data_IF_242292911802
#
_entry.id   IF_242292911802
#
_cell.length_a   1.000
_cell.length_b   1.000
_cell.length_c   1.000
_cell.angle_alpha   90.00
_cell.angle_beta   90.00
_cell.angle_gamma   90.00
#
_symmetry.space_group_name_H-M   'P 1'
#
loop_
_entity.id
_entity.type
_entity.pdbx_description
1 polymer ?
#
# COMPACT_ATOMS: atom_id res chain seq x y z
N UNK A 1 -15.81 -21.73 -0.71
CA UNK A 1 -15.48 -23.34 -0.87
C UNK A 1 -14.48 -23.35 -2.42
N UNK A 2 -13.19 -24.30 -2.04
CA UNK A 2 -13.05 -23.97 -2.88
C UNK A 2 -12.61 -25.88 -3.33
N UNK A 3 -13.18 -26.87 -4.34
CA UNK A 3 -13.49 -27.98 -4.76
C UNK A 3 -13.21 -28.38 -5.91
N UNK A 4 -12.78 -29.65 -6.34
CA UNK A 4 -12.80 -30.67 -7.19
C UNK A 4 -14.07 -30.85 -8.17
N UNK A 5 -14.91 -30.91 -7.26
CA UNK A 5 -16.58 -31.56 -7.39
C UNK A 5 -17.08 -29.84 -8.26
N UNK A 6 -17.56 -30.31 -9.11
CA UNK A 6 -18.31 -29.18 -10.11
C UNK A 6 -19.78 -29.77 -10.02
N UNK A 7 -20.32 -30.56 -9.76
CA UNK A 7 -21.55 -30.29 -9.98
C UNK A 7 -22.28 -29.59 -9.66
N UNK A 8 -23.32 -29.50 -10.04
CA UNK A 8 -24.53 -28.93 -9.49
C UNK A 8 -24.80 -29.04 -7.78
N UNK A 9 -25.34 -31.02 -8.25
CA UNK A 9 -25.81 -30.99 -6.64
C UNK A 9 -24.70 -30.61 -5.33
N UNK A 10 -23.32 -31.01 -5.69
CA UNK A 10 -22.13 -30.52 -5.17
C UNK A 10 -22.02 -28.49 -4.33
N UNK A 11 -22.81 -28.43 -5.52
CA UNK A 11 -22.22 -26.91 -5.40
C UNK A 11 -23.61 -26.38 -4.71
N UNK A 12 -25.34 -26.57 -4.56
CA UNK A 12 -25.85 -26.47 -3.72
C UNK A 12 -26.03 -27.42 -2.13
N UNK A 13 -25.31 -28.39 -2.06
CA UNK A 13 -24.47 -28.79 -0.70
C UNK A 13 -23.73 -27.92 -0.38
N UNK A 14 -22.86 -27.36 -0.81
CA UNK A 14 -21.57 -26.39 -0.33
C UNK A 14 -22.19 -25.14 -0.01
N UNK A 15 -23.68 -24.41 -0.83
CA UNK A 15 -24.56 -23.67 0.32
C UNK A 15 -25.24 -23.98 1.32
N UNK A 16 -25.64 -24.79 1.51
CA UNK A 16 -26.58 -25.67 2.17
C UNK A 16 -25.77 -25.79 3.40
N UNK A 17 -24.44 -26.07 3.30
CA UNK A 17 -23.69 -26.00 5.19
C UNK A 17 -22.92 -25.05 5.08
N UNK A 18 -23.19 -23.57 4.60
CA UNK A 18 -23.02 -22.14 4.80
C UNK A 18 -21.59 -21.46 3.75
N UNK A 19 -21.31 -22.60 3.08
CA UNK A 19 -21.01 -21.25 2.05
C UNK A 19 -20.90 -20.50 1.81
N UNK A 20 -20.66 -19.00 1.29
CA UNK A 20 -20.87 -17.82 1.47
C UNK A 20 -20.72 -17.52 -0.39
N UNK A 21 -19.69 -18.77 -1.04
CA UNK A 21 -19.25 -18.95 -1.96
C UNK A 21 -18.53 -19.96 -2.59
N UNK A 22 -18.71 -20.59 -3.88
CA UNK A 22 -18.55 -21.99 -4.35
C UNK A 22 -16.91 -22.02 -5.78
N UNK A 23 -16.35 -22.93 -5.78
CA UNK A 23 -15.38 -22.45 -7.01
C UNK A 23 -14.74 -23.48 -6.98
N UNK A 24 -15.20 -24.53 -8.09
CA UNK A 24 -14.60 -25.73 -8.66
C UNK A 24 -13.42 -25.49 -9.62
N UNK A 25 -12.79 -26.55 -9.15
CA UNK A 25 -11.61 -26.67 -9.82
C UNK A 25 -11.50 -27.23 -11.20
N UNK A 26 -10.70 -26.60 -12.26
CA UNK A 26 -9.85 -25.87 -12.34
C UNK A 26 -10.42 -24.03 -12.17
N UNK A 27 -9.82 -23.11 -11.53
CA UNK A 27 -10.29 -21.90 -11.69
C UNK A 27 -9.28 -20.77 -12.27
N UNK A 28 -9.56 -19.62 -12.77
CA UNK A 28 -8.38 -18.54 -12.63
C UNK A 28 -8.36 -17.93 -11.31
N UNK A 29 -7.17 -18.01 -11.40
CA UNK A 29 -6.22 -16.90 -9.90
C UNK A 29 -7.17 -15.63 -9.62
N UNK A 30 -7.20 -15.09 -11.05
CA UNK A 30 -8.10 -13.59 -11.20
C UNK A 30 -9.24 -13.09 -10.85
N UNK A 31 -9.80 -14.50 -11.06
CA UNK A 31 -11.45 -14.64 -11.12
C UNK A 31 -11.56 -15.08 -9.27
N UNK A 32 -11.04 -15.83 -9.00
CA UNK A 32 -10.96 -16.44 -7.26
C UNK A 32 -10.57 -14.82 -6.50
N UNK A 33 -9.90 -14.13 -6.92
CA UNK A 33 -9.43 -12.82 -6.23
C UNK A 33 -10.60 -11.72 -6.39
N UNK A 34 -10.81 -11.67 -7.66
CA UNK A 34 -12.22 -10.83 -7.76
C UNK A 34 -13.69 -11.36 -6.81
N UNK A 35 -13.64 -12.84 -6.75
CA UNK A 35 -15.11 -13.21 -5.96
C UNK A 35 -14.41 -12.88 -4.12
N UNK A 36 -13.37 -13.35 -3.89
CA UNK A 36 -12.78 -12.95 -2.36
C UNK A 36 -13.12 -11.39 -2.23
N UNK A 37 -12.59 -10.75 -3.16
CA UNK A 37 -13.03 -9.47 -3.06
C UNK A 37 -14.39 -8.77 -2.69
N UNK A 38 -15.20 -9.69 -3.62
CA UNK A 38 -16.70 -9.26 -3.76
C UNK A 38 -17.40 -9.77 -2.21
N UNK A 39 -16.78 -10.82 -1.52
CA UNK A 39 -17.55 -10.91 -0.44
C UNK A 39 -16.74 -10.38 0.89
N UNK A 40 -15.36 -10.13 0.62
CA UNK A 40 -14.74 -9.15 1.55
C UNK A 40 -15.90 -8.02 1.65
N UNK A 41 -16.41 -7.11 0.27
CA UNK A 41 -16.83 -6.17 0.36
C UNK A 41 -18.45 -5.98 0.85
N UNK A 42 -18.90 -7.31 0.74
CA UNK A 42 -20.30 -7.56 1.58
C UNK A 42 -20.28 -7.92 3.20
N UNK A 43 -19.26 -8.56 3.27
CA UNK A 43 -19.02 -8.82 4.93
C UNK A 43 -19.07 -7.61 5.71
N UNK A 44 -17.69 -6.60 5.05
CA UNK A 44 -17.87 -5.40 5.54
C UNK A 44 -19.02 -4.32 5.55
N UNK A 45 -20.11 -4.43 5.06
CA UNK A 45 -21.43 -3.73 4.49
C UNK A 45 -22.14 -4.24 6.03
N UNK A 46 -22.32 -5.77 6.73
CA UNK A 46 -22.81 -6.01 7.84
C UNK A 46 -22.09 -5.67 8.90
N UNK A 47 -21.19 -4.38 9.61
CA UNK A 47 -21.36 -4.08 10.30
C UNK A 47 -19.84 -4.38 11.19
N UNK A 48 -18.78 -4.19 10.21
CA UNK A 48 -17.43 -3.73 10.71
C UNK A 48 -17.48 -2.54 10.22
N UNK A 49 -17.53 -1.63 11.57
CA UNK A 49 -16.56 0.05 10.78
C UNK A 49 -14.98 -0.62 9.79
N UNK A 50 -15.42 0.42 9.01
CA UNK A 50 -14.59 -0.13 8.00
C UNK A 50 -13.51 1.16 8.59
N UNK A 51 -11.57 0.12 8.46
CA UNK A 51 -10.56 1.14 9.04
C UNK A 51 -10.30 1.52 8.08
N UNK A 52 -10.79 2.96 7.97
CA UNK A 52 -10.71 3.75 6.86
C UNK A 52 -8.88 4.59 6.99
N UNK A 53 -8.04 4.73 6.38
CA UNK A 53 -6.91 5.78 6.05
C UNK A 53 -7.10 6.79 5.29
N UNK A 54 -6.84 7.63 5.80
CA UNK A 54 -6.90 8.76 4.72
C UNK A 54 -5.97 9.93 4.57
N UNK A 55 -5.29 9.86 3.74
CA UNK A 55 -4.74 11.31 3.75
C UNK A 55 -4.31 11.87 2.26
N UNK A 56 -4.11 13.11 2.37
CA UNK A 56 -3.94 13.73 1.14
C UNK A 56 -4.62 13.59 0.04
N UNK A 57 -6.18 12.96 0.21
CA UNK A 57 -6.65 12.50 -1.40
C UNK A 57 -6.42 10.94 -1.37
N UNK A 58 -5.52 10.53 -1.05
CA UNK A 58 -5.39 9.17 -0.58
C UNK A 58 -6.28 8.42 0.21
N UNK A 59 -7.64 7.55 -0.29
CA UNK A 59 -8.82 6.69 1.18
C UNK A 59 -7.86 5.46 0.30
N UNK A 60 -8.11 4.83 2.04
CA UNK A 60 -7.35 3.53 1.98
C UNK A 60 -8.36 2.67 2.97
N UNK A 61 -9.16 1.61 2.54
CA UNK A 61 -9.65 0.62 3.23
C UNK A 61 -9.08 -0.41 3.53
N UNK A 62 -8.98 -0.61 4.46
CA UNK A 62 -7.44 -1.56 5.08
C UNK A 62 -8.39 -3.03 5.29
N UNK A 63 -10.01 -3.07 5.23
CA UNK A 63 -10.66 -3.82 5.43
C UNK A 63 -11.85 -4.46 4.07
N UNK A 64 -11.32 -3.77 3.07
CA UNK A 64 -11.91 -4.12 1.74
C UNK A 64 -10.97 -4.11 1.16
N UNK A 65 -9.36 -3.89 1.58
CA UNK A 65 -8.41 -3.99 0.66
C UNK A 65 -8.01 -3.17 -0.71
N UNK A 66 -9.09 -1.83 -0.52
CA UNK A 66 -9.14 -0.77 -1.35
C UNK A 66 -8.77 0.07 -1.52
N UNK A 67 -8.03 0.90 -2.61
CA UNK A 67 -7.39 2.31 -2.44
C UNK A 67 -8.08 3.39 -3.46
N UNK A 68 -8.69 4.31 -2.94
CA UNK A 68 -8.93 5.78 -4.06
C UNK A 68 -7.86 6.83 -3.90
N UNK A 69 -8.05 7.46 -5.22
CA UNK A 69 -7.19 8.79 -5.28
C UNK A 69 -7.84 9.28 -5.63
N UNK A 70 -8.44 10.42 -5.41
CA UNK A 70 -8.74 11.80 -5.62
C UNK A 70 -10.44 11.13 -5.67
N UNK A 71 -11.06 10.25 -5.37
CA UNK A 71 -12.29 9.42 -5.96
C UNK A 71 -12.33 8.55 -6.68
N UNK A 72 -11.35 8.66 -7.20
CA UNK A 72 -10.77 7.81 -8.06
C UNK A 72 -10.26 5.94 -7.89
N UNK A 73 -10.96 4.91 -7.94
CA UNK A 73 -10.21 3.28 -7.54
C UNK A 73 -9.13 3.38 -8.21
N UNK A 74 -7.75 2.98 -7.61
CA UNK A 74 -6.89 2.00 -8.54
C UNK A 74 -6.27 0.68 -7.95
N UNK A 75 -6.13 -0.12 -8.85
CA UNK A 75 -5.64 -1.05 -8.59
C UNK A 75 -4.00 -1.53 -8.10
N UNK A 76 -4.00 -1.91 -6.64
CA UNK A 76 -2.78 -2.26 -6.44
C UNK A 76 -3.19 -3.59 -6.02
N UNK A 77 -1.61 -4.20 -5.82
CA UNK A 77 -0.87 -5.82 -5.15
C UNK A 77 -0.95 -5.72 -4.15
N UNK A 78 -0.83 -6.71 -3.49
CA UNK A 78 -0.85 -7.07 -1.97
C UNK A 78 0.22 -6.61 -1.31
N UNK A 79 1.38 -6.80 -2.29
CA UNK A 79 2.86 -5.72 -1.65
C UNK A 79 2.42 -4.35 -1.61
N UNK A 80 1.90 -3.71 -2.82
CA UNK A 80 1.96 -2.34 -2.78
C UNK A 80 0.98 -1.83 -1.94
N UNK A 81 -0.03 -2.29 -1.96
CA UNK A 81 -1.09 -1.88 -0.94
C UNK A 81 -0.54 -2.13 0.86
N UNK A 82 -0.01 -3.34 1.12
CA UNK A 82 1.21 -2.54 2.17
C UNK A 82 1.91 -1.95 2.52
N UNK A 83 2.72 -2.02 1.54
CA UNK A 83 3.89 -0.88 1.22
C UNK A 83 3.06 0.73 1.24
N UNK A 84 2.11 0.84 0.66
CA UNK A 84 1.20 2.15 0.69
C UNK A 84 0.58 2.73 2.14
N UNK A 85 0.21 1.52 3.12
CA UNK A 85 -0.21 1.29 4.24
C UNK A 85 0.94 1.75 5.44
N UNK A 86 1.74 1.33 4.72
CA UNK A 86 3.23 1.46 5.80
C UNK A 86 3.66 2.48 6.18
N UNK A 87 3.67 3.40 4.91
CA UNK A 87 3.74 4.42 4.31
C UNK A 87 3.30 5.91 4.91
N UNK A 88 1.38 5.63 4.63
CA UNK A 88 0.84 6.49 5.70
C UNK A 88 0.94 6.21 6.60
N UNK A 89 0.91 4.98 7.37
CA UNK A 89 1.20 5.10 8.60
C UNK A 89 2.53 5.68 9.33
N UNK A 90 3.33 6.14 8.38
CA UNK A 90 4.82 6.35 9.09
C UNK A 90 4.99 8.04 8.35
N UNK A 91 3.85 8.65 8.16
CA UNK A 91 4.46 9.88 7.51
C UNK A 91 5.53 10.98 8.39
N UNK A 92 6.26 11.55 7.62
CA UNK A 92 7.22 12.31 7.80
C UNK A 92 8.31 11.67 8.73
N UNK A 93 8.44 10.49 8.64
CA UNK A 93 9.57 9.73 9.20
C UNK A 93 10.35 8.95 8.25
N UNK A 94 11.25 8.92 7.89
CA UNK A 94 12.63 8.70 6.96
C UNK A 94 12.70 7.00 7.35
N UNK A 95 12.36 6.66 6.49
CA UNK A 95 12.39 4.92 6.34
C UNK A 95 13.37 4.31 5.61
N UNK A 96 14.13 3.68 6.05
CA UNK A 96 15.45 3.01 5.86
C UNK A 96 14.67 1.47 4.68
N UNK A 97 15.27 1.14 3.84
CA UNK A 97 15.12 0.00 3.04
C UNK A 97 14.70 -1.44 3.82
N UNK A 98 15.67 -1.21 4.72
CA UNK A 98 15.48 -2.34 5.68
C UNK A 98 14.59 -2.59 6.43
N UNK A 99 14.54 -1.40 7.34
CA UNK A 99 12.97 -1.38 8.11
C UNK A 99 11.67 -1.54 7.14
N UNK A 100 11.38 -1.08 6.07
CA UNK A 100 10.79 -1.29 4.94
C UNK A 100 10.28 -2.94 4.82
N UNK A 101 11.64 -3.41 4.36
CA UNK A 101 11.62 -5.13 4.18
C UNK A 101 11.25 -5.49 5.37
N UNK A 102 11.64 -5.39 6.27
CA UNK A 102 11.54 -5.98 7.73
C UNK A 102 9.49 -5.97 7.94
N UNK A 103 9.24 -4.78 7.97
CA UNK A 103 8.23 -4.29 8.11
C UNK A 103 6.78 -4.98 7.39
N UNK A 104 6.78 -5.22 5.76
CA UNK A 104 6.10 -5.19 4.63
C UNK A 104 6.51 -6.76 4.23
N UNK A 105 7.69 -6.99 4.31
CA UNK A 105 8.11 -8.51 3.51
C UNK A 105 8.07 -9.83 4.63
N UNK A 106 8.38 -9.64 5.99
CA UNK A 106 8.52 -10.26 7.00
C UNK A 106 10.16 -10.59 7.21
N UNK A 107 10.25 -11.42 8.79
CA UNK A 107 11.63 -11.30 8.63
C UNK A 107 11.98 -12.89 7.79
N UNK A 108 11.07 -13.68 6.96
CA UNK A 108 11.55 -14.64 6.05
C UNK A 108 11.88 -14.24 4.76
N UNK A 109 11.76 -12.94 4.78
CA UNK A 109 12.69 -12.42 3.57
C UNK A 109 13.76 -12.70 2.88
N UNK A 110 14.06 -13.82 2.11
CA UNK A 110 15.49 -13.74 1.74
C UNK A 110 16.66 -13.02 0.25
N UNK A 111 15.39 -12.16 0.45
CA UNK A 111 15.79 -11.22 -1.18
C UNK A 111 16.57 -9.59 -0.98
N UNK A 112 16.91 -9.34 -1.63
CA UNK A 112 17.09 -8.34 -1.97
C UNK A 112 16.71 -6.70 -1.92
N UNK A 113 17.50 -6.03 -0.89
CA UNK A 113 16.47 -4.46 -0.74
C UNK A 113 16.23 -3.87 -0.96
N UNK A 114 17.01 -3.90 -2.68
CA UNK A 114 16.47 -2.95 -3.64
C UNK A 114 15.45 -3.71 -4.53
N UNK A 115 15.15 -4.84 -4.07
CA UNK A 115 13.31 -5.12 -4.45
C UNK A 115 12.55 -3.85 -4.48
N UNK A 116 12.73 -3.21 -3.30
CA UNK A 116 11.62 -2.35 -2.57
C UNK A 116 11.50 -1.26 -3.80
N UNK A 117 12.61 -0.35 -4.57
CA UNK A 117 12.58 0.20 -5.21
C UNK A 117 11.67 -0.36 -6.56
N UNK A 118 11.79 -1.26 -7.05
CA UNK A 118 11.13 -1.64 -8.04
C UNK A 118 9.70 -1.64 -7.62
N UNK A 119 9.59 -1.83 -5.83
CA UNK A 119 7.87 -1.67 -5.81
C UNK A 119 7.57 -0.64 -5.57
N UNK A 120 8.10 0.33 -5.12
CA UNK A 120 8.17 1.84 -5.11
C UNK A 120 8.10 2.80 -6.43
N UNK A 121 8.42 2.24 -7.51
CA UNK A 121 8.25 2.55 -9.04
C UNK A 121 7.13 2.68 -9.16
N UNK A 122 6.66 1.20 -9.27
CA UNK A 122 5.28 0.49 -9.48
C UNK A 122 4.46 1.79 -9.01
N UNK A 123 4.01 1.46 -7.49
CA UNK A 123 3.40 2.27 -6.56
C UNK A 123 3.36 3.97 -6.86
N UNK A 124 4.52 4.46 -7.08
CA UNK A 124 4.38 5.72 -7.57
C UNK A 124 3.40 6.12 -9.33
N UNK A 125 3.90 4.87 -9.87
CA UNK A 125 3.33 4.95 -11.03
C UNK A 125 1.58 4.60 -11.17
N UNK A 126 0.93 3.77 -10.56
CA UNK A 126 -0.03 3.48 -10.25
C UNK A 126 -1.25 5.33 -9.05
N UNK A 127 0.16 5.64 -8.35
CA UNK A 127 -0.48 6.43 -7.85
C UNK A 127 -0.42 8.08 -8.88
N UNK A 128 -0.11 8.03 -9.93
CA UNK A 128 -0.40 9.40 -10.54
C UNK A 128 0.45 10.44 -10.11
N UNK A 129 -0.51 11.72 -9.84
CA UNK A 129 0.21 13.13 -9.33
C UNK A 129 0.81 12.54 -7.57
N UNK A 130 -0.12 11.91 -7.35
CA UNK A 130 0.29 11.27 -5.45
C UNK A 130 1.13 10.45 -5.09
N UNK A 131 2.18 9.85 -6.64
CA UNK A 131 3.26 9.37 -6.34
C UNK A 131 4.41 10.16 -5.90
N UNK A 132 4.39 11.44 -6.21
CA UNK A 132 5.38 12.32 -5.59
C UNK A 132 5.47 12.47 -4.01
N UNK A 133 4.09 12.41 -3.39
CA UNK A 133 4.26 11.91 -1.87
C UNK A 133 5.07 10.96 -1.53
N UNK A 134 6.00 9.99 -2.24
CA UNK A 134 7.06 9.22 -1.41
C UNK A 134 7.83 9.84 -2.56
N UNK A 135 9.20 10.82 -1.51
CA UNK A 135 10.57 10.86 -2.07
C UNK A 135 11.60 9.94 -1.69
N UNK A 136 12.26 9.87 -2.01
CA UNK A 136 14.08 9.40 -2.43
C UNK A 136 15.01 10.38 -1.75
N UNK A 137 15.32 10.35 -0.81
CA UNK A 137 16.38 10.93 -0.48
C UNK A 137 17.82 9.91 -0.78
N UNK A 138 18.75 10.84 -1.03
CA UNK A 138 19.58 10.59 -1.68
C UNK A 138 20.74 10.51 -0.70
N UNK A 139 22.06 9.25 -0.32
CA UNK A 139 22.57 9.79 0.69
C UNK A 139 23.07 8.54 1.40
N UNK A 140 23.72 8.61 2.98
CA UNK A 140 24.14 7.80 3.74
C UNK A 140 22.36 6.87 4.06
N UNK A 141 22.27 5.74 3.42
CA UNK A 141 21.48 4.10 3.18
C UNK A 141 20.13 4.61 2.45
N UNK A 142 20.23 6.03 1.63
CA UNK A 142 18.91 6.19 0.51
C UNK A 142 17.35 5.62 1.54
N UNK A 143 16.76 6.64 1.67
CA UNK A 143 15.77 6.86 2.95
C UNK A 143 15.01 7.19 1.90
N UNK A 144 13.35 6.57 2.12
CA UNK A 144 12.39 6.50 1.82
C UNK A 144 11.45 7.80 2.58
N UNK A 145 10.64 8.42 2.34
CA UNK A 145 9.66 9.88 3.03
C UNK A 145 8.42 9.46 2.00
N UNK A 146 7.22 9.76 3.08
CA UNK A 146 6.20 9.81 2.68
C UNK A 146 5.72 11.24 3.17
N UNK A 147 5.66 12.37 2.73
CA UNK A 147 5.23 13.91 2.56
C UNK A 147 3.69 14.12 1.94
N UNK A 148 2.89 14.29 2.91
CA UNK A 148 1.86 14.94 1.99
C UNK A 148 1.99 16.28 2.15
N UNK A 149 2.74 16.93 0.63
CA UNK A 149 2.05 18.48 0.94
C UNK A 149 0.66 18.64 0.65
N UNK A 150 0.36 19.11 2.04
CA UNK A 150 -0.84 20.29 2.02
C UNK A 150 -0.48 21.25 1.58
N UNK A 151 -1.82 22.15 0.84
CA UNK A 151 -1.22 23.54 -0.14
C UNK A 151 -2.03 24.14 1.81
N UNK A 152 -0.79 24.91 2.03
CA UNK A 152 -1.03 26.43 3.02
C UNK A 152 -0.39 25.26 4.87
N UNK A 153 0.19 25.17 5.39
CA UNK A 153 0.73 25.93 6.30
C UNK A 153 2.13 25.94 6.47
N UNK A 154 3.18 26.89 5.79
CA UNK A 154 4.01 27.42 5.57
C UNK A 154 4.71 26.96 7.03
N UNK A 155 5.19 25.51 8.10
CA UNK A 155 5.48 25.55 9.53
C UNK A 155 7.21 26.17 9.10
N UNK A 156 7.34 27.10 9.85
CA UNK A 156 8.44 28.02 9.78
C UNK A 156 9.65 26.98 10.63
N UNK A 157 9.93 25.68 10.80
CA UNK A 157 10.81 24.88 11.64
C UNK A 157 11.31 24.12 10.17
N UNK A 158 10.81 23.88 9.17
CA UNK A 158 10.84 23.19 7.71
C UNK A 158 12.01 24.11 6.81
N UNK A 159 11.81 25.56 7.38
CA UNK A 159 12.73 26.25 6.35
C UNK A 159 13.75 26.67 7.12
N UNK A 160 14.26 26.19 8.28
CA UNK A 160 15.64 26.48 8.65
C UNK A 160 16.04 25.37 8.75
N UNK A 161 16.03 24.03 8.26
CA UNK A 161 16.89 23.01 8.11
C UNK A 161 17.28 22.53 6.89
N UNK A 162 16.18 23.69 5.71
CA UNK A 162 16.91 23.39 4.24
C UNK A 162 18.04 24.90 4.05
N UNK A 163 17.58 25.77 4.86
CA UNK A 163 18.71 26.61 4.60
C UNK A 163 20.25 26.29 5.80
N UNK A 164 20.37 25.49 6.63
CA UNK A 164 21.19 25.23 7.13
C UNK A 164 22.22 24.07 6.47
N UNK A 165 21.68 23.21 5.84
CA UNK A 165 22.47 22.48 4.86
C UNK A 165 23.46 23.00 3.22
N UNK A 166 22.91 23.99 3.08
CA UNK A 166 22.99 25.10 2.39
C UNK A 166 24.19 26.24 2.48
N UNK A 167 24.39 26.17 3.84
CA UNK A 167 25.39 27.45 3.82
C UNK A 167 27.09 26.60 4.61
N UNK A 168 27.21 24.91 4.47
CA UNK A 168 28.55 24.59 5.25
C UNK A 168 29.23 24.07 3.90
N UNK A 169 28.77 24.12 2.78
CA UNK A 169 29.87 23.95 1.74
C UNK A 169 30.24 25.03 1.09
N UNK A 170 30.48 26.24 1.51
CA UNK A 170 31.46 26.98 0.52
C UNK A 170 32.32 27.75 1.81
N UNK A 171 33.44 26.52 2.34
CA UNK A 171 34.63 27.27 2.76
C UNK A 171 35.50 26.23 2.83
N UNK A 172 36.30 25.58 2.08
CA UNK A 172 37.79 25.27 2.13
C UNK A 172 38.35 25.14 0.83
N UNK A 173 38.57 25.96 0.11
CA UNK A 173 39.77 25.97 -1.18
C UNK A 173 40.21 27.44 -0.74
N UNK A 174 41.44 27.46 -0.12
CA UNK A 174 42.55 28.19 -0.25
C UNK A 174 43.79 27.41 0.27
#
# INVERSE_FOLDING_TARGET
>A
MLTAKGDERDELNGFDIGADEYISKPFSPKILVARVNALLRRANKLGKEAVISEAGGIVMDKTAHTVAIDGKDIELSVKEFELLDYFMSNQGIALTRERILDSVWSYDYFGDARTIDTHVKKLRSKMGAKGDYIKTVWGVDNVFFFFMVTPLIPNPLVLSLTLTVSRTDRKSVV
#
